data_IF_347991740324
#
_entry.id   IF_347991740324
#
_cell.length_a   1.000
_cell.length_b   1.000
_cell.length_c   1.000
_cell.angle_alpha   90.00
_cell.angle_beta   90.00
_cell.angle_gamma   90.00
#
_symmetry.space_group_name_H-M   'P 1'
#
loop_
_entity.id
_entity.type
_entity.pdbx_description
1 polymer ?
#
# COMPACT_ATOMS: atom_id res chain seq x y z
N UNK A 1 -32.76 7.83 4.76
CA UNK A 1 -31.24 8.44 5.22
C UNK A 1 -31.79 10.13 4.93
N UNK A 2 -31.76 10.70 6.12
CA UNK A 2 -31.87 11.83 6.36
C UNK A 2 -30.88 13.14 6.25
N UNK A 3 -31.23 14.05 6.02
CA UNK A 3 -30.05 15.12 5.80
C UNK A 3 -29.14 15.27 6.97
N UNK A 4 -29.03 14.65 7.82
CA UNK A 4 -27.69 14.55 9.01
C UNK A 4 -26.79 14.02 8.27
N UNK A 5 -26.58 13.11 7.58
CA UNK A 5 -25.21 12.50 6.69
C UNK A 5 -24.88 13.58 6.51
N UNK A 6 -25.09 14.41 6.07
CA UNK A 6 -24.42 15.30 4.67
C UNK A 6 -23.70 16.75 5.69
N UNK A 7 -24.05 16.76 7.26
CA UNK A 7 -23.49 17.87 7.95
C UNK A 7 -22.47 17.60 8.93
N UNK A 8 -21.68 16.55 8.77
CA UNK A 8 -20.73 16.49 9.95
C UNK A 8 -19.57 15.74 9.43
N UNK A 9 -19.62 15.60 7.72
CA UNK A 9 -18.27 15.33 7.28
C UNK A 9 -17.35 16.52 7.29
N UNK A 10 -16.23 16.89 7.67
CA UNK A 10 -14.93 17.80 7.53
C UNK A 10 -13.75 17.39 6.52
N UNK A 11 -13.56 16.49 5.86
CA UNK A 11 -12.72 15.38 5.59
C UNK A 11 -13.09 14.63 4.69
N UNK A 12 -12.15 14.79 3.35
CA UNK A 12 -12.48 13.74 2.07
C UNK A 12 -12.90 12.39 2.77
N UNK A 13 -12.25 11.77 3.87
CA UNK A 13 -12.10 10.46 4.45
C UNK A 13 -13.43 9.70 5.21
N UNK A 14 -14.06 10.85 5.59
CA UNK A 14 -15.33 11.23 6.68
C UNK A 14 -16.66 11.05 5.36
N UNK A 15 -16.35 12.07 4.07
CA UNK A 15 -17.12 13.06 3.48
C UNK A 15 -18.19 11.59 2.81
N UNK A 16 -19.51 11.68 2.77
CA UNK A 16 -20.34 10.41 1.88
C UNK A 16 -20.28 10.66 0.67
N UNK A 17 -19.11 11.98 -0.02
CA UNK A 17 -19.05 12.03 -1.93
C UNK A 17 -17.90 11.39 -2.05
N UNK A 18 -17.04 11.97 -1.08
CA UNK A 18 -15.69 11.21 -1.37
C UNK A 18 -15.05 10.53 -0.92
N UNK A 19 -15.59 9.28 0.16
CA UNK A 19 -15.13 8.48 1.65
C UNK A 19 -14.75 7.08 0.41
N UNK A 20 -15.61 7.16 -0.63
CA UNK A 20 -15.20 5.39 -1.42
C UNK A 20 -14.33 5.54 -2.58
N UNK A 21 -13.69 6.84 -2.38
CA UNK A 21 -12.94 7.25 -3.13
C UNK A 21 -10.88 6.94 -2.94
N UNK A 22 -10.98 7.04 -1.70
CA UNK A 22 -10.26 7.24 -1.05
C UNK A 22 -9.49 6.20 0.40
N UNK A 23 -11.12 5.10 0.36
CA UNK A 23 -11.32 4.05 1.52
C UNK A 23 -12.18 3.12 1.05
N UNK A 24 -12.00 2.15 1.95
CA UNK A 24 -13.01 0.99 1.37
C UNK A 24 -14.07 0.56 2.93
N UNK A 25 -15.20 0.40 2.67
CA UNK A 25 -16.72 0.31 4.05
C UNK A 25 -15.86 -0.89 4.63
N UNK A 26 -14.75 -1.93 4.18
CA UNK A 26 -14.14 -2.74 5.61
C UNK A 26 -13.15 -2.08 5.96
N UNK A 27 -12.59 -1.17 5.37
CA UNK A 27 -11.53 -0.43 6.60
C UNK A 27 -11.71 0.83 7.38
N UNK A 28 -12.61 1.51 6.82
CA UNK A 28 -13.76 2.26 7.95
C UNK A 28 -14.44 1.54 8.97
N UNK A 29 -14.63 0.40 9.07
CA UNK A 29 -15.82 -0.31 9.93
C UNK A 29 -14.39 -0.51 11.00
N UNK A 30 -13.33 -1.03 10.65
CA UNK A 30 -12.18 -1.29 11.60
C UNK A 30 -12.10 -0.20 12.52
N UNK A 31 -11.71 1.70 11.72
CA UNK A 31 -11.17 2.16 12.37
C UNK A 31 -12.45 3.55 12.96
N UNK A 32 -14.12 2.89 12.70
CA UNK A 32 -15.23 3.24 13.46
C UNK A 32 -14.73 3.74 14.76
N UNK A 33 -15.68 4.91 15.59
CA UNK A 33 -15.46 5.08 16.93
C UNK A 33 -16.58 3.63 17.76
N UNK A 34 -17.26 3.09 17.72
CA UNK A 34 -17.53 1.89 17.38
C UNK A 34 -16.85 0.83 17.20
N UNK A 35 -16.07 0.41 16.63
CA UNK A 35 -14.84 -0.47 16.69
C UNK A 35 -14.23 0.05 17.82
N UNK A 36 -13.18 0.91 17.85
CA UNK A 36 -12.60 1.80 18.86
C UNK A 36 -13.14 1.13 20.33
N UNK A 37 -13.87 1.70 20.45
CA UNK A 37 -14.48 1.44 21.94
C UNK A 37 -14.66 -0.09 22.49
N UNK A 38 -15.38 -1.11 21.06
CA UNK A 38 -15.59 -2.14 21.52
C UNK A 38 -13.87 -2.88 21.28
N UNK A 39 -13.20 -2.71 21.18
CA UNK A 39 -11.76 -2.55 21.16
C UNK A 39 -11.42 -2.49 22.53
N UNK A 40 -11.74 -0.95 23.24
CA UNK A 40 -11.30 -0.86 24.38
C UNK A 40 -11.92 -1.74 25.45
N UNK A 41 -13.14 -2.07 25.43
CA UNK A 41 -13.96 -3.38 26.43
C UNK A 41 -13.61 -4.36 26.31
N UNK A 42 -12.85 -4.80 25.02
CA UNK A 42 -12.39 -6.21 24.98
C UNK A 42 -11.21 -6.20 25.71
N UNK A 43 -10.32 -5.27 25.24
CA UNK A 43 -9.09 -5.11 26.44
C UNK A 43 -9.30 -5.20 28.05
N UNK A 44 -10.03 -4.38 27.93
CA UNK A 44 -10.88 -4.55 29.57
C UNK A 44 -11.24 -5.69 30.18
N UNK A 45 -11.89 -5.81 29.17
CA UNK A 45 -12.68 -7.81 29.88
C UNK A 45 -11.52 -8.39 29.74
N UNK A 46 -10.42 -8.63 28.68
CA UNK A 46 -9.28 -10.05 28.80
C UNK A 46 -8.50 -9.47 29.79
N UNK A 47 -8.14 -8.36 30.61
CA UNK A 47 -7.38 -7.87 31.35
C UNK A 47 -8.00 -8.68 32.85
N UNK A 48 -9.53 -8.48 33.10
CA UNK A 48 -9.75 -9.12 34.27
C UNK A 48 -9.72 -10.57 34.03
N UNK A 49 -9.96 -11.39 32.73
CA UNK A 49 -9.80 -12.91 32.48
C UNK A 49 -8.23 -13.14 32.93
N UNK A 50 -7.67 -12.06 32.22
CA UNK A 50 -5.72 -11.93 32.76
C UNK A 50 -5.44 -12.03 34.05
N UNK A 51 -6.12 -11.08 34.76
CA UNK A 51 -5.97 -11.19 36.64
C UNK A 51 -6.58 -12.43 37.60
N UNK A 52 -7.86 -12.95 36.89
CA UNK A 52 -8.54 -13.59 37.33
C UNK A 52 -7.58 -14.92 37.56
N UNK A 53 -7.09 -15.44 36.28
CA UNK A 53 -6.31 -16.81 35.85
C UNK A 53 -4.83 -16.38 36.75
N UNK A 54 -4.16 -15.40 36.89
CA UNK A 54 -3.18 -15.50 37.81
C UNK A 54 -3.71 -15.14 39.27
N UNK A 55 -4.87 -15.40 39.76
CA UNK A 55 -5.04 -15.18 41.36
C UNK A 55 -5.07 -13.40 41.50
N UNK A 56 -4.91 -12.47 40.83
CA UNK A 56 -4.83 -11.37 41.05
C UNK A 56 -6.16 -10.48 41.68
N UNK A 57 -7.42 -11.00 40.78
CA UNK A 57 -8.76 -11.00 41.41
C UNK A 57 -9.90 -12.01 40.91
N UNK A 58 -10.97 -12.06 41.82
CA UNK A 58 -12.25 -13.40 41.70
C UNK A 58 -12.16 -13.80 40.38
N UNK A 59 -12.88 -15.12 40.36
CA UNK A 59 -12.77 -15.54 38.79
C UNK A 59 -14.46 -14.71 38.57
N UNK A 60 -15.31 -14.93 39.58
CA UNK A 60 -16.85 -14.46 39.54
C UNK A 60 -16.85 -13.13 39.47
N UNK A 61 -15.85 -12.31 39.66
CA UNK A 61 -15.68 -10.84 39.14
C UNK A 61 -15.03 -10.51 37.93
N UNK A 62 -14.11 -11.32 36.99
CA UNK A 62 -13.98 -11.49 35.83
C UNK A 62 -15.37 -12.12 34.64
N UNK A 63 -15.70 -12.32 35.20
CA UNK A 63 -17.16 -13.09 34.67
C UNK A 63 -18.21 -12.29 34.24
N UNK A 64 -18.82 -11.33 35.86
CA UNK A 64 -18.95 -9.81 35.91
C UNK A 64 -18.94 -9.26 34.93
N UNK A 65 -17.61 -8.81 34.95
CA UNK A 65 -16.98 -7.61 34.05
C UNK A 65 -16.85 -8.38 32.88
N UNK A 66 -17.31 -9.63 32.35
CA UNK A 66 -17.06 -9.98 31.30
C UNK A 66 -18.94 -9.92 30.36
N UNK A 67 -19.77 -9.51 31.42
CA UNK A 67 -20.88 -10.23 30.93
C UNK A 67 -22.08 -8.88 31.01
N UNK A 68 -21.04 -7.63 31.79
CA UNK A 68 -21.68 -6.47 31.68
C UNK A 68 -20.98 -5.57 31.18
N UNK A 69 -19.77 -5.78 30.32
CA UNK A 69 -19.10 -4.66 29.36
C UNK A 69 -19.50 -4.81 28.23
N UNK A 70 -20.43 -4.16 27.87
CA UNK A 70 -21.19 -4.15 26.60
C UNK A 70 -21.47 -2.56 25.94
N UNK A 71 -20.60 -2.69 24.62
CA UNK A 71 -20.92 -1.53 23.62
C UNK A 71 -22.68 -0.73 23.84
N UNK A 72 -23.31 -1.63 23.83
CA UNK A 72 -24.70 -0.91 23.57
C UNK A 72 -25.22 -0.75 25.07
N UNK A 73 -24.24 -1.01 26.09
CA UNK A 73 -25.17 -0.41 27.71
C UNK A 73 -24.37 0.96 27.80
N UNK A 74 -23.48 1.23 26.94
CA UNK A 74 -23.07 2.82 27.33
C UNK A 74 -24.01 3.87 26.49
N UNK A 75 -23.52 5.09 27.68
CA UNK A 75 -24.06 6.33 27.36
C UNK A 75 -22.83 6.86 26.86
N UNK A 76 -23.48 6.87 25.11
CA UNK A 76 -21.73 7.63 24.13
C UNK A 76 -22.24 8.90 24.32
N UNK A 77 -23.22 9.72 24.55
CA UNK A 77 -23.05 10.94 24.58
C UNK A 77 -22.49 11.64 25.91
N UNK A 78 -22.70 11.02 27.51
CA UNK A 78 -21.75 10.78 28.20
C UNK A 78 -20.33 10.64 28.35
N UNK A 79 -20.34 9.43 27.55
CA UNK A 79 -18.87 9.38 27.40
C UNK A 79 -17.91 10.36 26.54
N UNK A 80 -18.50 10.70 25.47
CA UNK A 80 -18.03 11.98 24.36
C UNK A 80 -18.16 13.18 25.26
N UNK A 81 -18.71 13.67 25.99
CA UNK A 81 -18.91 15.13 26.92
C UNK A 81 -17.48 14.89 27.58
N UNK A 82 -17.37 13.84 28.77
CA UNK A 82 -16.34 13.57 29.74
C UNK A 82 -14.97 13.47 29.24
N UNK A 83 -14.89 12.50 27.64
CA UNK A 83 -13.81 12.75 27.33
C UNK A 83 -12.97 13.83 26.52
N UNK A 84 -14.40 14.89 26.25
CA UNK A 84 -13.71 16.17 26.11
C UNK A 84 -13.12 17.22 27.14
N UNK A 85 -13.77 16.78 28.56
CA UNK A 85 -13.36 17.60 29.33
C UNK A 85 -11.96 16.54 29.83
N UNK A 86 -11.47 15.76 30.29
CA UNK A 86 -10.32 14.28 30.34
C UNK A 86 -9.35 14.36 29.57
N UNK A 87 -9.55 14.83 28.08
CA UNK A 87 -8.92 14.40 27.00
C UNK A 87 -8.98 13.23 26.44
N UNK A 88 -8.77 12.40 27.46
CA UNK A 88 -9.11 10.82 26.76
C UNK A 88 -10.46 9.83 27.45
N UNK A 89 -10.70 8.67 26.23
CA UNK A 89 -11.76 8.20 26.63
C UNK A 89 -11.77 7.13 27.95
N UNK A 90 -10.81 6.61 28.28
CA UNK A 90 -10.26 5.44 29.19
C UNK A 90 -11.56 5.67 30.57
N UNK A 91 -10.55 7.01 31.03
CA UNK A 91 -11.64 6.87 32.41
C UNK A 91 -12.89 7.50 32.18
N UNK A 92 -13.81 7.94 31.53
CA UNK A 92 -15.35 8.05 31.28
C UNK A 92 -15.54 6.40 31.10
N UNK A 93 -14.91 6.24 30.19
CA UNK A 93 -15.50 4.49 29.60
C UNK A 93 -15.07 3.47 31.16
N UNK A 94 -14.06 3.57 31.74
CA UNK A 94 -14.26 2.35 33.31
C UNK A 94 -15.41 3.37 34.17
N UNK A 95 -15.48 4.65 34.47
CA UNK A 95 -16.64 5.07 35.30
C UNK A 95 -17.55 4.29 34.52
N UNK A 96 -17.97 3.77 33.63
CA UNK A 96 -19.38 3.53 33.12
C UNK A 96 -19.32 2.24 33.09
N UNK A 97 -18.19 1.18 33.45
CA UNK A 97 -17.80 -0.15 33.52
C UNK A 97 -17.97 -0.49 34.95
N UNK A 98 -17.56 0.44 35.78
CA UNK A 98 -17.56 0.60 37.02
C UNK A 98 -18.70 0.54 37.49
N UNK A 99 -19.63 1.35 36.84
CA UNK A 99 -21.31 1.45 37.22
C UNK A 99 -21.99 0.01 36.78
N UNK A 100 -21.46 -0.51 35.73
CA UNK A 100 -22.51 -1.51 35.04
C UNK A 100 -22.44 -2.67 35.65
N UNK A 101 -21.06 -3.13 35.95
CA UNK A 101 -20.14 -4.15 36.92
C UNK A 101 -20.87 -4.70 38.46
N UNK A 102 -21.62 -3.14 38.72
CA UNK A 102 -21.52 -3.32 40.62
C UNK A 102 -20.77 -4.03 41.06
N UNK A 103 -20.87 -4.80 42.20
CA UNK A 103 -19.62 -5.32 43.09
C UNK A 103 -18.49 -5.74 42.43
N UNK A 104 -18.63 -5.88 40.89
CA UNK A 104 -17.20 -6.55 40.22
C UNK A 104 -16.42 -4.97 39.56
N UNK A 105 -17.20 -4.09 40.05
CA UNK A 105 -16.94 -3.21 39.06
C UNK A 105 -15.61 -2.79 39.69
N UNK A 106 -15.12 -2.67 41.13
CA UNK A 106 -14.15 -2.83 42.13
C UNK A 106 -12.85 -3.05 41.48
N UNK A 107 -12.57 -3.80 40.59
CA UNK A 107 -11.89 -4.70 39.86
C UNK A 107 -11.89 -3.83 38.44
N UNK A 108 -12.33 -3.62 37.82
CA UNK A 108 -12.33 -2.92 36.32
C UNK A 108 -11.15 -1.73 36.67
N UNK A 109 -10.22 -2.19 35.43
CA UNK A 109 -9.12 -1.07 34.70
C UNK A 109 -7.89 -1.57 35.85
N UNK A 110 -7.73 -2.53 36.97
CA UNK A 110 -7.02 -2.88 38.09
C UNK A 110 -5.65 -3.17 37.70
N UNK A 111 -4.74 -1.97 37.97
CA UNK A 111 -2.55 -1.90 37.89
C UNK A 111 -3.19 -1.29 35.90
N UNK A 112 -4.10 -1.21 35.30
CA UNK A 112 -3.52 -0.40 34.27
C UNK A 112 -3.72 1.05 34.14
N UNK A 113 -3.08 1.21 33.12
CA UNK A 113 -3.24 2.99 32.40
C UNK A 113 -3.87 3.15 31.23
N UNK A 114 -4.69 4.27 31.25
CA UNK A 114 -4.78 4.82 29.66
C UNK A 114 -4.20 4.44 28.48
N UNK A 115 -3.14 4.69 28.50
CA UNK A 115 -2.16 4.14 27.42
C UNK A 115 -2.51 2.39 27.36
N UNK A 116 -2.09 1.92 28.47
CA UNK A 116 -2.24 0.07 28.36
C UNK A 116 -3.67 -0.01 27.15
N UNK A 117 -4.35 0.51 27.38
CA UNK A 117 -6.08 0.21 26.92
C UNK A 117 -5.77 0.89 25.85
N UNK A 118 -5.38 1.88 25.41
CA UNK A 118 -5.23 2.70 24.14
C UNK A 118 -4.35 2.18 23.26
N UNK A 119 -3.46 2.05 23.59
CA UNK A 119 -2.22 0.84 22.69
C UNK A 119 -2.80 -0.38 22.28
N UNK A 120 -2.93 -1.19 22.96
CA UNK A 120 -3.30 -2.40 22.66
C UNK A 120 -4.62 -2.65 22.07
N UNK A 121 -5.70 -1.80 22.27
CA UNK A 121 -6.54 -1.07 21.00
C UNK A 121 -6.49 -1.23 19.62
N UNK A 122 -5.12 -0.25 19.82
CA UNK A 122 -4.82 0.31 18.20
C UNK A 122 -4.20 -0.89 17.53
N UNK A 123 -3.27 -1.97 18.38
CA UNK A 123 -2.84 -2.94 18.17
C UNK A 123 -4.33 -4.15 17.40
N UNK A 124 -4.83 -4.06 18.00
CA UNK A 124 -5.91 -5.01 17.69
C UNK A 124 -6.51 -4.10 16.10
N UNK A 125 -6.67 -3.08 15.97
CA UNK A 125 -7.16 -2.65 15.02
C UNK A 125 -6.23 -3.07 13.76
N UNK A 126 -4.94 -2.42 14.03
CA UNK A 126 -3.92 -2.79 13.49
C UNK A 126 -3.74 -4.03 12.08
N UNK A 127 -4.07 -5.11 13.23
CA UNK A 127 -4.15 -6.74 13.24
C UNK A 127 -5.15 -6.49 11.98
N UNK A 128 -6.03 -6.10 12.22
CA UNK A 128 -7.55 -6.66 11.60
C UNK A 128 -7.19 -5.85 9.96
N UNK A 129 -6.91 -4.65 10.44
CA UNK A 129 -6.33 -3.75 8.77
C UNK A 129 -5.38 -4.25 8.10
N UNK A 130 -3.83 -4.79 8.82
CA UNK A 130 -3.37 -5.61 8.06
C UNK A 130 -3.60 -6.92 7.56
N UNK A 131 -4.80 -7.70 8.16
CA UNK A 131 -5.29 -8.76 7.31
C UNK A 131 -6.28 -8.39 6.21
N UNK A 132 -7.33 -7.10 6.22
CA UNK A 132 -7.13 -6.55 4.85
C UNK A 132 -6.33 -6.38 3.92
N UNK A 133 -5.03 -5.26 4.25
CA UNK A 133 -4.27 -4.94 3.37
C UNK A 133 -3.24 -6.20 2.71
N UNK A 134 -2.93 -7.49 3.72
CA UNK A 134 -2.32 -8.95 2.67
C UNK A 134 -3.55 -9.62 2.15
N UNK A 135 -4.86 -9.48 1.92
CA UNK A 135 -5.85 -9.67 1.32
C UNK A 135 -5.78 -9.43 -0.16
N UNK A 136 -5.71 -8.08 -0.14
CA UNK A 136 -5.52 -7.16 -1.28
C UNK A 136 -4.35 -7.10 -1.78
N UNK A 137 -3.18 -7.29 -1.05
CA UNK A 137 -1.85 -7.85 -1.67
C UNK A 137 -1.52 -8.58 -2.64
N UNK A 138 -2.55 -10.07 -1.68
CA UNK A 138 -2.49 -11.30 -2.40
C UNK A 138 -3.36 -11.03 -3.92
N UNK A 139 -4.78 -10.46 -3.79
CA UNK A 139 -4.98 -10.27 -5.07
C UNK A 139 -4.85 -9.52 -5.86
N UNK A 140 -3.49 -8.45 -5.70
CA UNK A 140 -3.39 -7.52 -6.71
C UNK A 140 -2.04 -8.40 -7.18
N UNK A 141 -1.55 -9.29 -6.45
CA UNK A 141 -0.45 -10.15 -7.16
C UNK A 141 -0.65 -11.24 -7.85
N UNK A 142 -1.87 -11.62 -7.58
CA UNK A 142 -2.32 -12.90 -8.76
C UNK A 142 -2.63 -11.92 -9.88
N UNK A 143 -3.63 -10.54 -10.22
CA UNK A 143 -3.54 -10.04 -11.10
C UNK A 143 -2.90 -9.49 -12.19
N UNK A 144 -1.57 -9.03 -11.32
CA UNK A 144 -0.49 -8.67 -12.15
C UNK A 144 0.43 -9.65 -12.71
N UNK A 145 0.24 -11.19 -12.30
CA UNK A 145 0.88 -12.11 -12.83
C UNK A 145 0.20 -12.79 -13.95
N UNK A 146 -1.19 -12.65 -14.18
CA UNK A 146 -2.03 -12.43 -14.93
C UNK A 146 -2.10 -11.90 -16.40
N UNK A 147 -1.38 -10.57 -16.08
CA UNK A 147 -1.12 -9.67 -16.87
C UNK A 147 0.01 -9.55 -17.46
N UNK A 148 1.06 -9.81 -16.60
CA UNK A 148 2.51 -10.36 -16.89
C UNK A 148 2.65 -11.67 -17.64
N UNK A 149 1.46 -12.36 -17.39
CA UNK A 149 1.96 -13.60 -18.58
C UNK A 149 0.95 -13.42 -20.02
N UNK A 150 -0.35 -12.56 -19.91
CA UNK A 150 -0.85 -12.88 -20.81
C UNK A 150 -0.22 -11.63 -21.75
N UNK A 151 0.82 -11.02 -21.64
CA UNK A 151 1.63 -10.01 -22.39
C UNK A 151 2.90 -9.83 -22.60
N UNK A 152 3.38 -10.74 -22.09
CA UNK A 152 4.92 -11.75 -22.24
C UNK A 152 5.60 -10.98 -23.15
N UNK A 153 5.06 -11.33 -24.48
CA UNK A 153 5.92 -11.18 -25.95
C UNK A 153 5.29 -9.91 -26.65
N UNK A 154 4.27 -9.23 -25.90
CA UNK A 154 3.44 -8.16 -26.52
C UNK A 154 4.73 -7.17 -26.36
N UNK A 155 4.86 -6.49 -27.66
CA UNK A 155 6.45 -5.42 -27.58
C UNK A 155 5.85 -4.20 -27.60
N UNK A 156 6.49 -3.51 -26.73
CA UNK A 156 6.57 -2.02 -26.50
C UNK A 156 7.55 -1.21 -26.67
N UNK A 157 7.65 -0.06 -26.86
CA UNK A 157 9.01 0.83 -26.14
C UNK A 157 8.75 0.86 -25.24
N UNK A 158 10.25 0.62 -24.34
CA UNK A 158 10.72 0.93 -23.11
C UNK A 158 11.34 2.48 -23.53
N UNK A 159 11.12 3.00 -22.32
CA UNK A 159 11.46 4.56 -22.44
C UNK A 159 12.00 4.86 -21.12
N UNK A 160 13.35 5.37 -21.14
CA UNK A 160 14.19 6.03 -20.17
C UNK A 160 14.47 7.35 -20.18
N UNK A 161 14.29 8.54 -19.49
CA UNK A 161 14.45 9.99 -19.52
C UNK A 161 13.17 10.40 -20.18
N UNK A 162 11.93 10.19 -20.43
CA UNK A 162 10.79 9.82 -21.75
C UNK A 162 11.02 9.80 -22.66
N UNK A 163 12.20 9.28 -23.09
CA UNK A 163 13.02 9.15 -24.70
C UNK A 163 12.64 7.13 -24.51
N UNK A 164 12.32 7.06 -26.57
CA UNK A 164 12.31 5.82 -26.38
C UNK A 164 13.91 5.28 -26.44
N UNK A 165 13.97 4.17 -25.69
CA UNK A 165 15.42 3.68 -25.47
C UNK A 165 15.72 2.27 -26.57
N UNK A 166 14.89 1.28 -26.00
CA UNK A 166 14.95 0.34 -26.32
C UNK A 166 13.51 -0.78 -26.75
N UNK A 167 13.17 -1.67 -27.18
CA UNK A 167 12.51 -2.75 -27.53
C UNK A 167 12.39 -3.56 -26.16
N UNK A 168 10.75 -3.64 -25.27
CA UNK A 168 10.49 -4.00 -24.01
C UNK A 168 9.40 -4.84 -24.36
N UNK A 169 8.58 -5.78 -23.51
CA UNK A 169 7.89 -6.19 -23.52
C UNK A 169 6.34 -5.61 -22.55
N UNK A 170 5.35 -5.81 -22.85
CA UNK A 170 4.06 -5.01 -21.21
C UNK A 170 4.24 -6.02 -20.47
N UNK A 171 4.17 -7.14 -20.75
CA UNK A 171 4.26 -8.37 -19.53
C UNK A 171 5.86 -8.31 -18.77
N UNK A 172 6.99 -7.87 -19.59
CA UNK A 172 8.11 -7.45 -18.17
C UNK A 172 8.02 -5.89 -18.08
N UNK A 173 7.15 -5.34 -18.49
CA UNK A 173 6.72 -4.32 -17.15
C UNK A 173 5.59 -4.68 -16.23
N UNK A 174 4.97 -5.50 -16.30
CA UNK A 174 3.94 -5.86 -15.39
C UNK A 174 4.52 -7.20 -14.38
N UNK A 175 5.83 -7.70 -14.95
CA UNK A 175 6.34 -8.47 -14.29
C UNK A 175 7.21 -7.29 -12.74
N UNK A 176 7.64 -6.83 -13.45
CA UNK A 176 8.51 -5.40 -12.83
C UNK A 176 7.46 -4.84 -11.84
N UNK A 177 6.33 -4.78 -11.47
CA UNK A 177 5.33 -4.41 -10.83
C UNK A 177 4.64 -5.34 -9.52
N UNK A 178 4.86 -6.82 -10.36
CA UNK A 178 4.46 -7.98 -9.43
C UNK A 178 5.71 -8.11 -8.63
N UNK A 179 6.60 -8.11 -9.09
CA UNK A 179 7.85 -8.20 -7.97
C UNK A 179 8.17 -6.97 -7.17
N UNK A 180 8.04 -5.83 -7.06
CA UNK A 180 7.90 -5.01 -5.96
C UNK A 180 6.48 -5.70 -4.72
N UNK A 181 5.12 -6.13 -5.44
CA UNK A 181 4.31 -6.71 -4.65
C UNK A 181 4.86 -8.03 -3.73
N UNK A 182 5.49 -8.98 -4.70
CA UNK A 182 6.02 -10.21 -4.10
C UNK A 182 6.79 -9.61 -2.79
N UNK A 183 7.47 -8.36 -3.18
CA UNK A 183 8.77 -8.17 -1.63
C UNK A 183 7.90 -7.31 -0.54
N UNK A 184 6.17 -6.73 -1.08
CA UNK A 184 5.26 -6.26 -0.16
C UNK A 184 4.76 -7.55 0.98
N UNK A 185 4.32 -8.82 0.17
CA UNK A 185 3.86 -9.26 0.88
C UNK A 185 5.00 -10.22 1.85
N UNK A 186 6.30 -10.43 1.75
CA UNK A 186 7.20 -11.20 2.22
C UNK A 186 7.66 -9.76 3.35
N UNK A 187 7.89 -8.57 3.56
CA UNK A 187 7.65 -7.73 4.39
C UNK A 187 6.72 -7.54 5.31
N UNK A 188 5.06 -7.52 4.97
CA UNK A 188 4.28 -8.17 5.71
C UNK A 188 4.37 -8.84 6.79
N UNK A 189 4.41 -10.43 6.12
CA UNK A 189 4.77 -10.94 7.45
C UNK A 189 5.99 -10.84 8.41
N UNK A 190 7.10 -10.24 7.62
CA UNK A 190 8.53 -10.18 8.80
C UNK A 190 7.88 -9.06 9.48
N UNK A 191 6.59 -8.19 9.38
CA UNK A 191 6.56 -7.42 10.13
C UNK A 191 5.75 -7.14 11.34
N UNK A 192 4.68 -8.38 11.07
CA UNK A 192 3.42 -8.73 11.93
C UNK A 192 4.36 -9.41 13.39
N UNK A 193 5.09 -9.89 13.90
CA UNK A 193 6.03 -10.47 15.30
C UNK A 193 6.80 -9.05 16.09
N UNK A 194 6.69 -7.82 15.19
CA UNK A 194 7.05 -6.85 16.04
C UNK A 194 6.00 -5.88 16.41
N UNK A 195 4.67 -5.43 15.30
CA UNK A 195 4.09 -4.72 15.42
C UNK A 195 2.77 -4.86 15.83
N UNK A 196 2.63 -6.48 15.78
CA UNK A 196 1.14 -7.30 16.63
C UNK A 196 1.69 -7.37 18.56
N UNK A 197 2.24 -6.44 18.99
CA UNK A 197 2.69 -6.60 20.57
C UNK A 197 1.87 -5.86 21.22
N UNK A 198 1.03 -6.45 22.28
CA UNK A 198 0.35 -5.62 23.21
C UNK A 198 1.18 -4.73 24.34
N UNK A 199 0.04 -4.04 25.08
CA UNK A 199 1.11 -2.74 25.79
C UNK A 199 -0.06 -3.42 26.70
N UNK A 200 1.16 -3.96 28.04
CA UNK A 200 0.03 -3.90 29.97
C UNK A 200 1.34 -3.39 30.42
N UNK A 201 1.45 -1.99 31.10
CA UNK A 201 2.90 -1.44 31.71
C UNK A 201 2.51 -1.21 33.18
N UNK A 202 1.12 -0.15 33.41
CA UNK A 202 1.02 0.53 34.31
C UNK A 202 1.50 1.88 34.44
N UNK A 203 1.08 2.56 35.16
CA UNK A 203 1.48 3.96 35.34
C UNK A 203 2.69 4.81 34.82
N UNK A 204 3.97 4.19 34.84
CA UNK A 204 5.52 4.62 34.25
C UNK A 204 5.82 2.99 33.96
N UNK A 205 5.05 1.90 33.22
CA UNK A 205 5.77 1.03 32.82
C UNK A 205 6.55 -0.33 33.54
N UNK A 206 6.26 -0.05 34.94
CA UNK A 206 6.94 -1.26 35.71
C UNK A 206 6.01 -1.70 36.54
N UNK A 207 4.85 -1.93 36.14
CA UNK A 207 3.71 -2.67 36.35
C UNK A 207 3.67 -3.27 38.30
N UNK A 208 3.63 -1.91 38.95
CA UNK A 208 4.28 -1.76 40.30
C UNK A 208 3.28 -2.12 41.16
N UNK A 209 1.90 -1.88 40.75
CA UNK A 209 0.77 -2.17 41.37
C UNK A 209 0.08 -3.41 41.44
N UNK A 210 1.05 -4.35 40.69
CA UNK A 210 0.16 -5.70 40.42
C UNK A 210 2.06 -6.70 41.31
N UNK A 211 2.82 -5.85 41.61
CA UNK A 211 3.80 -6.62 42.25
C UNK A 211 4.63 -7.63 41.33
N UNK A 212 4.86 -9.14 42.30
CA UNK A 212 4.93 -10.15 41.48
C UNK A 212 4.80 -10.31 40.55
N UNK A 213 3.42 -10.43 40.48
CA UNK A 213 2.21 -10.92 39.74
C UNK A 213 2.42 -9.89 38.27
N UNK A 214 2.51 -9.41 38.10
CA UNK A 214 2.68 -8.19 37.25
C UNK A 214 2.88 -8.90 35.68
N UNK A 215 4.63 -9.33 35.48
CA UNK A 215 4.45 -10.10 34.43
C UNK A 215 3.80 -11.53 33.71
N UNK A 216 3.24 -12.09 35.18
CA UNK A 216 2.52 -13.43 34.42
C UNK A 216 0.91 -12.76 34.10
N UNK A 217 0.21 -11.74 34.81
CA UNK A 217 -0.84 -11.03 34.36
C UNK A 217 -0.37 -10.58 32.67
N UNK A 218 0.36 -9.41 32.51
CA UNK A 218 0.84 -9.67 31.44
C UNK A 218 1.10 -10.22 30.20
N UNK A 219 1.41 -11.61 30.44
CA UNK A 219 1.41 -12.98 29.37
C UNK A 219 0.35 -13.54 29.37
N UNK A 220 -0.84 -13.30 30.17
CA UNK A 220 -1.93 -13.92 30.29
C UNK A 220 -2.53 -12.75 29.34
N UNK A 221 -2.79 -11.90 29.47
CA UNK A 221 -3.49 -10.82 28.73
C UNK A 221 -3.20 -10.75 27.57
N UNK A 222 -1.40 -11.06 26.88
CA UNK A 222 -1.30 -11.08 25.23
C UNK A 222 -1.52 -12.31 24.95
N UNK A 223 -2.03 -13.47 25.89
CA UNK A 223 -2.38 -14.10 25.25
C UNK A 223 -4.04 -14.78 25.42
N UNK A 224 -4.61 -13.73 25.71
CA UNK A 224 -5.77 -14.03 25.93
C UNK A 224 -6.66 -13.24 24.53
N UNK A 225 -5.58 -11.52 24.12
CA UNK A 225 -5.43 -11.03 22.57
C UNK A 225 -4.93 -11.68 21.59
N UNK A 226 -4.08 -12.89 21.66
CA UNK A 226 -3.26 -13.36 20.68
C UNK A 226 -2.47 -12.35 20.31
N UNK A 227 -1.72 -12.02 21.03
CA UNK A 227 -0.61 -10.57 20.80
C UNK A 227 0.20 -11.02 20.90
N UNK A 228 1.79 -10.96 20.52
CA UNK A 228 3.22 -11.05 21.01
C UNK A 228 3.41 -10.01 22.66
N UNK A 229 4.00 -11.07 23.53
CA UNK A 229 4.09 -10.70 24.88
C UNK A 229 5.20 -9.27 24.44
N UNK A 230 5.48 -8.31 25.09
CA UNK A 230 6.61 -7.15 25.08
C UNK A 230 7.87 -7.68 26.21
N UNK A 231 9.02 -7.22 25.26
CA UNK A 231 9.98 -7.48 26.36
C UNK A 231 10.23 -6.52 27.59
N UNK A 232 9.95 -5.29 27.62
CA UNK A 232 9.70 -4.29 28.41
C UNK A 232 8.33 -3.58 27.50
N UNK A 233 7.98 -2.75 28.78
CA UNK A 233 6.95 -1.20 28.12
C UNK A 233 7.90 -0.45 26.64
N UNK A 234 6.36 -0.34 25.86
CA UNK A 234 6.60 0.42 24.71
C UNK A 234 5.76 1.69 24.53
N UNK A 235 5.15 2.35 25.94
CA UNK A 235 4.68 3.88 26.27
C UNK A 235 5.64 4.50 25.30
N UNK A 236 6.80 4.47 24.98
CA UNK A 236 7.63 5.48 24.23
C UNK A 236 8.53 5.23 23.70
N UNK A 237 8.30 3.83 23.45
CA UNK A 237 9.14 2.99 22.23
C UNK A 237 8.24 2.84 20.65
N UNK A 238 7.57 3.81 19.85
CA UNK A 238 7.13 3.91 19.62
C UNK A 238 7.40 3.44 17.57
N UNK A 239 8.50 2.53 17.48
CA UNK A 239 8.94 2.05 16.57
C UNK A 239 7.80 1.15 15.67
N UNK A 240 7.32 0.51 16.24
CA UNK A 240 6.48 -0.55 15.75
C UNK A 240 5.50 0.00 14.61
N UNK A 241 4.69 1.18 15.73
CA UNK A 241 3.40 1.66 14.93
C UNK A 241 3.88 2.48 14.06
N UNK A 242 5.63 3.15 14.19
CA UNK A 242 5.72 3.80 12.79
C UNK A 242 6.32 3.01 11.84
N UNK A 243 6.93 1.39 12.15
CA UNK A 243 7.62 1.11 10.96
C UNK A 243 5.83 0.01 10.49
N UNK A 244 4.65 0.18 10.42
CA UNK A 244 3.28 -0.42 10.34
C UNK A 244 3.29 0.82 9.00
N UNK A 245 3.03 2.18 9.78
CA UNK A 245 2.68 3.04 8.90
C UNK A 245 4.10 3.20 7.83
N UNK A 246 5.31 2.85 7.72
CA UNK A 246 5.81 3.12 6.79
C UNK A 246 6.19 1.67 5.80
N UNK A 247 5.52 0.68 6.29
CA UNK A 247 5.46 -0.22 5.45
C UNK A 247 4.27 0.22 4.55
N UNK A 248 2.94 0.88 4.86
CA UNK A 248 1.78 1.41 4.17
C UNK A 248 2.12 2.50 2.94
N UNK A 249 3.25 3.43 3.76
CA UNK A 249 3.70 4.44 2.61
C UNK A 249 4.80 3.50 1.54
N UNK A 250 5.31 2.56 1.70
CA UNK A 250 5.95 1.88 0.91
C UNK A 250 5.18 0.90 -0.39
N UNK A 251 3.76 0.98 0.27
CA UNK A 251 2.96 -0.44 -0.67
C UNK A 251 2.20 1.02 -1.39
N UNK A 252 1.60 2.38 -0.98
CA UNK A 252 1.30 3.16 -1.65
C UNK A 252 2.17 3.79 -2.27
N UNK A 253 3.54 3.49 -2.26
CA UNK A 253 4.91 4.11 -3.40
C UNK A 253 4.45 3.55 -4.62
N UNK A 254 4.89 2.31 -4.36
CA UNK A 254 4.69 1.03 -5.49
C UNK A 254 3.12 1.53 -6.15
N UNK A 255 2.00 1.52 -5.60
CA UNK A 255 1.23 2.22 -5.90
C UNK A 255 1.06 3.18 -6.57
N UNK A 256 1.57 4.36 -6.08
CA UNK A 256 1.66 5.80 -7.09
C UNK A 256 2.60 5.62 -8.18
N UNK A 257 3.41 4.38 -7.93
CA UNK A 257 4.52 4.33 -9.55
C UNK A 257 3.74 3.66 -10.70
N UNK A 258 2.99 2.51 -10.41
CA UNK A 258 2.05 1.87 -11.41
C UNK A 258 1.22 2.78 -11.74
N UNK A 259 0.24 3.97 -10.89
CA UNK A 259 -0.37 4.81 -11.51
C UNK A 259 0.04 5.99 -12.07
N UNK A 260 1.13 6.26 -12.07
CA UNK A 260 2.10 7.05 -13.08
C UNK A 260 2.17 6.54 -14.27
N UNK A 261 2.89 5.22 -13.96
CA UNK A 261 3.32 4.46 -15.37
C UNK A 261 1.89 4.65 -16.43
N UNK A 262 0.22 3.98 -15.73
CA UNK A 262 -0.34 4.16 -16.16
C UNK A 262 -1.57 5.40 -17.17
N UNK A 263 -0.88 6.35 -15.64
CA UNK A 263 -1.32 7.83 -16.73
C UNK A 263 -0.44 8.11 -17.91
N UNK A 264 0.87 7.83 -18.16
CA UNK A 264 1.36 8.18 -19.11
C UNK A 264 1.37 7.57 -20.11
N UNK A 265 0.73 6.29 -20.18
CA UNK A 265 0.74 5.48 -21.04
C UNK A 265 -1.09 6.05 -21.29
N UNK A 266 -1.94 6.26 -21.03
CA UNK A 266 -2.89 6.44 -21.31
C UNK A 266 -3.22 7.76 -21.82
N UNK A 267 -2.21 8.72 -21.93
CA UNK A 267 -2.26 9.88 -22.69
C UNK A 267 -2.27 9.60 -23.98
N UNK A 268 -3.15 10.94 -24.60
CA UNK A 268 -3.74 10.94 -26.17
C UNK A 268 -2.70 10.52 -26.80
N UNK A 269 -0.92 11.23 -27.05
CA UNK A 269 -0.39 10.89 -27.59
C UNK A 269 0.50 9.49 -27.40
N UNK A 270 0.46 8.78 -26.33
CA UNK A 270 0.54 7.25 -26.40
C UNK A 270 -0.27 6.67 -26.36
N UNK A 271 -1.24 6.23 -25.92
CA UNK A 271 -2.83 6.05 -25.56
C UNK A 271 -2.24 4.35 -26.07
N UNK A 272 -1.66 3.88 -25.24
CA UNK A 272 -0.92 2.35 -25.27
C UNK A 272 -2.04 1.57 -24.12
N UNK A 273 -2.68 2.07 -23.05
CA UNK A 273 -3.54 1.56 -22.51
C UNK A 273 -4.81 2.47 -21.84
N UNK A 274 -5.61 1.77 -20.99
CA UNK A 274 -6.51 2.68 -20.69
C UNK A 274 -7.28 1.73 -19.47
N UNK A 275 -7.62 2.60 -18.38
CA UNK A 275 -8.72 2.42 -17.12
C UNK A 275 -9.87 1.30 -17.61
N UNK A 276 -9.98 0.42 -17.39
CA UNK A 276 -11.76 -0.20 -17.51
C UNK A 276 -12.62 0.86 -17.60
N UNK A 277 -13.58 0.22 -18.89
CA UNK A 277 -14.64 1.60 -18.99
C UNK A 277 -15.84 1.10 -18.23
N UNK A 278 -16.23 2.11 -17.27
CA UNK A 278 -17.66 1.91 -17.14
C UNK A 278 -18.35 3.11 -17.27
N UNK A 279 -19.94 3.07 -17.64
CA UNK A 279 -20.08 4.06 -17.76
C UNK A 279 -20.38 5.37 -17.00
N UNK A 280 -20.22 6.75 -17.67
CA UNK A 280 -19.92 8.29 -16.77
C UNK A 280 -18.56 7.86 -15.53
N UNK A 281 -18.18 7.21 -15.77
CA UNK A 281 -16.72 6.91 -14.58
C UNK A 281 -15.49 7.90 -15.78
N UNK A 282 -15.14 8.52 -15.07
CA UNK A 282 -13.65 9.55 -15.24
C UNK A 282 -14.44 10.74 -16.68
N UNK A 283 -15.90 10.69 -16.56
CA UNK A 283 -16.44 11.77 -17.78
C UNK A 283 -15.62 12.52 -17.68
N UNK A 284 -15.79 13.99 -18.60
CA UNK A 284 -15.36 15.66 -18.50
C UNK A 284 -17.24 15.76 -18.62
N UNK A 285 -17.64 16.79 -17.62
CA UNK A 285 -18.50 17.84 -18.08
C UNK A 285 -18.65 18.79 -19.37
N UNK A 286 -17.77 18.86 -19.81
CA UNK A 286 -17.60 19.42 -21.46
C UNK A 286 -16.91 18.66 -22.42
N UNK A 287 -16.07 17.25 -22.94
CA UNK A 287 -15.38 16.82 -23.64
C UNK A 287 -15.99 15.43 -23.15
N UNK A 288 -16.93 14.99 -24.37
CA UNK A 288 -17.68 13.76 -24.18
C UNK A 288 -16.90 12.46 -24.31
N UNK A 289 -15.85 13.01 -25.62
CA UNK A 289 -14.61 12.03 -25.32
C UNK A 289 -13.58 11.82 -24.64
N UNK A 290 -13.63 12.50 -23.40
CA UNK A 290 -12.45 12.65 -22.64
C UNK A 290 -12.60 11.27 -21.90
N UNK A 291 -11.91 10.73 -21.01
CA UNK A 291 -12.07 10.07 -20.51
C UNK A 291 -10.57 9.86 -19.50
N UNK A 292 -10.74 10.31 -18.36
CA UNK A 292 -9.50 10.55 -16.98
C UNK A 292 -9.13 9.81 -16.40
N UNK A 293 -8.08 8.81 -16.16
CA UNK A 293 -7.85 8.05 -15.23
C UNK A 293 -7.69 7.76 -14.07
N UNK A 294 -8.86 8.39 -13.82
CA UNK A 294 -9.11 8.02 -11.87
C UNK A 294 -8.78 7.54 -10.89
N UNK A 295 -8.43 6.31 -11.11
CA UNK A 295 -8.60 5.06 -10.40
C UNK A 295 -6.68 5.68 -10.27
N UNK A 296 -5.99 5.63 -11.36
CA UNK A 296 -4.63 6.27 -10.94
C UNK A 296 -4.18 7.62 -10.47
N UNK A 297 -5.17 8.00 -10.63
CA UNK A 297 -5.02 9.83 -10.33
C UNK A 297 -5.43 9.66 -8.13
N UNK A 298 -6.02 9.26 -7.91
CA UNK A 298 -6.78 8.22 -6.42
C UNK A 298 -6.30 7.87 -6.21
N UNK A 299 -4.95 7.10 -6.56
CA UNK A 299 -3.63 6.40 -5.89
C UNK A 299 -2.87 7.03 -5.94
N UNK A 300 -1.81 7.66 -6.90
CA UNK A 300 -1.29 8.48 -6.63
C UNK A 300 -1.33 9.89 -6.01
N UNK A 301 -2.53 10.16 -5.27
CA UNK A 301 -3.11 11.32 -4.20
C UNK A 301 -2.57 10.59 -3.02
N UNK A 302 -3.04 9.55 -2.49
CA UNK A 302 -3.03 8.28 -1.61
C UNK A 302 -1.90 7.99 -1.07
N UNK A 303 -0.76 8.26 -1.81
CA UNK A 303 0.77 7.72 -2.46
C UNK A 303 1.25 8.96 -1.50
N UNK A 304 1.01 10.32 -1.82
CA UNK A 304 1.69 11.68 -1.25
C UNK A 304 0.88 11.63 -0.08
N UNK A 305 -0.39 11.38 0.56
CA UNK A 305 -0.72 12.18 1.95
C UNK A 305 0.36 10.54 2.98
N UNK A 306 0.19 8.94 2.25
CA UNK A 306 0.65 8.17 3.42
C UNK A 306 1.93 8.30 3.47
N UNK A 307 2.61 8.87 2.44
CA UNK A 307 4.40 9.51 3.13
C UNK A 307 3.98 10.15 3.78
N UNK A 308 3.36 11.81 4.19
CA UNK A 308 3.44 12.84 5.01
C UNK A 308 2.99 11.83 5.90
N UNK A 309 1.77 10.89 6.31
CA UNK A 309 1.57 10.60 7.73
C UNK A 309 3.14 9.43 8.07
N UNK A 310 3.78 8.89 7.44
CA UNK A 310 5.12 8.14 7.94
C UNK A 310 5.87 8.85 8.04
N UNK A 311 6.13 10.48 7.68
CA UNK A 311 7.56 11.42 8.19
C UNK A 311 6.29 11.87 9.64
N UNK A 312 5.69 11.76 9.37
CA UNK A 312 4.51 12.21 11.00
C UNK A 312 4.89 11.11 12.34
N UNK A 313 4.62 10.06 11.65
CA UNK A 313 5.30 8.70 12.67
C UNK A 313 6.47 9.03 12.83
N UNK A 314 7.46 8.92 11.77
CA UNK A 314 8.78 9.15 12.38
C UNK A 314 9.14 10.40 13.62
N UNK A 315 8.31 11.35 13.24
CA UNK A 315 8.67 12.82 14.46
C UNK A 315 7.59 12.09 15.74
N UNK A 316 6.81 11.27 15.53
CA UNK A 316 6.51 10.99 16.77
C UNK A 316 6.45 10.29 17.79
N UNK A 317 7.55 9.32 16.84
CA UNK A 317 8.81 8.46 17.69
C UNK A 317 9.30 9.26 19.03
N UNK A 318 9.58 10.53 18.54
CA UNK A 318 10.76 10.90 19.52
C UNK A 318 9.86 11.58 20.20
N UNK A 319 9.65 10.68 21.97
CA UNK A 319 9.03 11.22 22.96
C UNK A 319 9.54 11.21 24.14
N UNK A 320 8.82 11.97 24.86
CA UNK A 320 9.92 12.45 26.26
C UNK A 320 9.48 11.42 27.77
N UNK A 321 10.49 11.25 28.72
CA UNK A 321 10.51 10.30 29.44
C UNK A 321 9.65 8.78 30.07
N UNK A 322 9.09 8.34 30.05
CA UNK A 322 8.20 7.49 30.59
C UNK A 322 6.88 7.42 29.82
N UNK A 323 6.32 8.58 29.40
CA UNK A 323 4.80 8.95 28.52
C UNK A 323 5.10 10.29 27.96
N UNK A 324 4.64 10.21 26.57
CA UNK A 324 4.65 11.26 26.15
C UNK A 324 3.91 12.56 25.85
N UNK A 325 3.89 13.45 25.27
CA UNK A 325 3.43 14.25 25.47
C UNK A 325 3.04 14.65 23.67
N UNK A 326 1.61 15.30 23.27
CA UNK A 326 1.27 15.88 21.76
C UNK A 326 2.23 14.64 20.91
N UNK A 327 3.07 14.09 20.66
CA UNK A 327 3.39 13.08 19.45
C UNK A 327 2.57 11.70 19.70
N UNK A 328 2.17 11.31 20.82
CA UNK A 328 0.96 10.10 21.00
C UNK A 328 -0.03 10.29 20.44
N UNK A 329 -0.36 11.62 20.78
CA UNK A 329 -1.93 11.86 19.85
C UNK A 329 -1.62 12.51 18.22
N UNK A 330 -0.48 12.54 17.52
CA UNK A 330 -0.02 12.43 16.48
C UNK A 330 -0.36 11.34 15.58
N UNK A 331 -0.50 9.71 16.28
CA UNK A 331 -0.48 8.78 15.74
C UNK A 331 -2.17 8.29 15.87
N UNK A 332 -2.62 9.01 16.37
CA UNK A 332 -4.34 9.29 16.42
C UNK A 332 -5.16 9.46 15.34
N UNK A 333 -4.16 9.83 14.50
CA UNK A 333 -4.50 10.64 12.87
C UNK A 333 -3.74 9.64 12.05
N UNK A 334 -2.22 9.71 12.26
CA UNK A 334 -1.79 9.18 11.05
C UNK A 334 -2.02 7.70 10.78
N UNK A 335 -2.09 7.08 12.04
CA UNK A 335 -2.14 5.13 11.47
C UNK A 335 -3.48 5.24 11.17
N UNK A 336 -4.97 5.55 11.76
CA UNK A 336 -6.01 4.84 10.93
C UNK A 336 -6.22 5.90 9.53
N UNK A 337 -6.04 7.10 9.52
CA UNK A 337 -5.86 7.55 7.92
C UNK A 337 -5.01 6.96 7.03
N UNK A 338 -3.71 6.22 7.73
CA UNK A 338 -2.84 5.35 6.82
C UNK A 338 -3.55 4.58 5.98
N UNK A 339 -4.16 3.80 7.22
CA UNK A 339 -4.93 2.47 6.80
C UNK A 339 -6.24 2.26 5.74
N UNK A 340 -6.81 3.80 5.92
CA UNK A 340 -7.93 4.06 4.98
C UNK A 340 -7.79 3.86 3.80
N UNK A 341 -6.24 5.32 3.60
CA UNK A 341 -5.90 5.85 1.90
C UNK A 341 -5.00 4.45 1.68
N UNK A 342 -4.72 3.57 2.63
CA UNK A 342 -4.06 2.76 1.59
C UNK A 342 -4.58 1.38 1.26
N UNK A 343 -6.00 1.06 2.00
CA UNK A 343 -7.17 0.31 1.28
C UNK A 343 -7.71 0.90 0.18
N UNK A 344 -8.30 2.22 0.37
CA UNK A 344 -8.41 2.76 -0.55
C UNK A 344 -7.66 2.76 -2.23
N UNK A 345 -6.11 3.03 -1.70
CA UNK A 345 -5.70 2.80 -3.32
C UNK A 345 -5.30 1.21 -3.60
N UNK A 346 -5.23 0.54 -2.99
CA UNK A 346 -5.19 -0.96 -3.27
C UNK A 346 -6.35 -1.55 -3.93
N UNK A 347 -7.21 -0.69 -3.51
CA UNK A 347 -9.08 -1.01 -4.21
C UNK A 347 -8.63 -0.81 -5.52
N UNK A 348 -8.33 0.98 -5.79
CA UNK A 348 -8.42 1.36 -6.82
C UNK A 348 -7.32 0.53 -7.76
N UNK A 349 -6.24 -0.19 -7.54
CA UNK A 349 -5.30 -0.69 -8.24
C UNK A 349 -5.97 -1.93 -8.53
N UNK A 350 -6.36 -2.46 -7.72
CA UNK A 350 -7.26 -3.48 -8.24
C UNK A 350 -8.08 -3.64 -9.20
N UNK A 351 -9.52 -2.92 -9.28
CA UNK A 351 -10.09 -2.11 -10.13
C UNK A 351 -9.32 -2.09 -11.33
N UNK A 352 -8.33 -0.76 -11.76
CA UNK A 352 -7.67 -0.59 -12.44
C UNK A 352 -7.09 -1.50 -13.27
N UNK A 353 -5.93 -2.35 -12.98
CA UNK A 353 -5.35 -3.14 -13.09
C UNK A 353 -5.93 -4.68 -13.49
N UNK A 354 -6.95 -5.27 -12.93
CA UNK A 354 -7.85 -6.41 -13.05
C UNK A 354 -8.90 -6.19 -14.53
N UNK A 355 -8.89 -5.00 -14.48
CA UNK A 355 -9.66 -4.74 -16.55
C UNK A 355 -8.82 -3.81 -16.88
N UNK A 356 -7.48 -3.49 -17.31
CA UNK A 356 -6.72 -2.88 -17.63
C UNK A 356 -6.87 -3.04 -19.44
N UNK A 357 -7.21 -2.06 -20.26
CA UNK A 357 -7.25 -2.47 -21.86
C UNK A 357 -5.80 -2.21 -21.74
N UNK A 358 -5.68 -3.03 -22.54
CA UNK A 358 -3.73 -2.77 -23.48
C UNK A 358 -4.42 -3.13 -24.92
N UNK A 359 -3.42 -1.62 -25.55
CA UNK A 359 -3.70 -1.55 -26.77
C UNK A 359 -2.54 -2.07 -27.85
N UNK A 360 -2.37 -3.27 -27.73
CA UNK A 360 -1.12 -4.20 -28.28
C UNK A 360 -1.10 -3.67 -29.93
N UNK A 361 -1.61 -2.68 -30.64
CA UNK A 361 -1.68 -2.36 -32.02
C UNK A 361 -0.85 -0.70 -31.25
N UNK A 362 -1.69 -0.23 -31.04
CA UNK A 362 -1.38 1.25 -30.30
C UNK A 362 0.40 0.87 -30.25
N UNK A 363 0.87 -0.11 -29.08
CA UNK A 363 2.05 -0.05 -29.00
C UNK A 363 3.19 -0.36 -30.17
N UNK A 364 2.71 -1.20 -31.06
CA UNK A 364 3.47 -1.51 -31.89
C UNK A 364 3.60 -0.27 -32.76
N UNK A 365 3.01 0.28 -33.03
CA UNK A 365 2.54 1.56 -33.73
C UNK A 365 3.64 2.73 -33.18
N UNK A 366 3.80 2.70 -32.03
CA UNK A 366 4.26 3.24 -31.23
C UNK A 366 6.33 3.58 -31.27
N UNK A 367 6.48 1.97 -31.28
CA UNK A 367 7.38 1.36 -31.78
C UNK A 367 8.15 2.10 -32.92
N UNK A 368 7.29 2.48 -34.15
CA UNK A 368 7.94 2.95 -35.40
C UNK A 368 7.68 4.31 -35.52
N UNK A 369 7.87 5.08 -34.40
CA UNK A 369 7.78 6.54 -34.34
C UNK A 369 9.13 6.94 -34.37
N UNK A 370 9.74 6.24 -34.41
CA UNK A 370 11.63 6.57 -34.28
C UNK A 370 12.01 6.12 -35.65
N UNK A 371 11.16 5.89 -37.01
CA UNK A 371 11.47 5.59 -37.80
C UNK A 371 12.48 4.07 -37.61
N UNK A 372 12.92 2.94 -37.01
CA UNK A 372 13.69 2.34 -36.74
C UNK A 372 15.29 2.52 -35.19
N UNK A 373 15.00 3.83 -34.94
CA UNK A 373 16.39 4.51 -34.46
C UNK A 373 16.07 3.64 -33.11
N UNK A 374 14.27 3.30 -32.21
CA UNK A 374 15.01 2.64 -31.24
C UNK A 374 15.81 1.24 -31.83
N UNK A 375 16.22 0.72 -32.49
CA UNK A 375 17.00 -0.36 -32.34
C UNK A 375 18.32 -0.12 -32.69
N UNK A 376 18.87 1.03 -32.89
CA UNK A 376 20.25 1.73 -33.38
C UNK A 376 21.54 0.57 -32.76
N UNK A 377 21.36 0.17 -31.34
CA UNK A 377 22.33 -0.29 -30.50
C UNK A 377 22.20 -2.03 -31.37
N UNK A 378 21.26 -2.62 -31.64
CA UNK A 378 20.91 -3.77 -32.13
C UNK A 378 21.61 -4.29 -33.56
N UNK A 379 21.27 -2.67 -34.59
CA UNK A 379 22.58 -2.80 -35.14
C UNK A 379 23.73 -2.48 -35.64
N UNK A 380 24.18 -1.80 -34.36
CA UNK A 380 25.46 -1.80 -34.24
C UNK A 380 25.83 -3.03 -33.74
N UNK A 381 25.58 -3.98 -32.80
CA UNK A 381 25.82 -4.75 -32.51
C UNK A 381 25.87 -6.47 -33.76
N UNK A 382 25.11 -5.86 -34.43
CA UNK A 382 24.89 -7.01 -35.45
C UNK A 382 25.64 -6.69 -36.79
N UNK A 383 26.46 -5.46 -36.68
CA UNK A 383 27.66 -4.72 -37.69
C UNK A 383 29.05 -4.98 -36.87
N UNK A 384 29.13 -5.25 -35.69
CA UNK A 384 30.16 -5.21 -34.79
C UNK A 384 31.39 -6.16 -35.40
N UNK A 385 30.77 -7.54 -35.62
CA UNK A 385 31.52 -8.81 -36.11
C UNK A 385 32.48 -8.66 -37.72
N UNK A 386 31.46 -8.03 -38.17
CA UNK A 386 31.58 -7.61 -39.50
C UNK A 386 33.44 -6.59 -39.69
N UNK A 387 33.09 -5.40 -38.99
CA UNK A 387 33.75 -3.97 -39.08
C UNK A 387 34.40 -3.57 -38.06
N UNK A 388 33.94 -4.33 -36.73
CA UNK A 388 34.70 -4.31 -35.78
C UNK A 388 33.50 -2.93 -34.63
N UNK A 389 33.51 -2.90 -33.30
CA UNK A 389 32.57 -2.10 -32.72
C UNK A 389 33.13 -0.72 -33.00
N UNK A 390 33.95 -0.21 -33.21
CA UNK A 390 34.08 1.48 -33.37
C UNK A 390 33.61 2.00 -34.93
N UNK A 391 33.68 1.25 -36.02
CA UNK A 391 33.47 1.30 -37.41
C UNK A 391 31.83 0.63 -37.33
N UNK A 392 31.41 -0.23 -36.67
CA UNK A 392 29.70 -0.17 -36.82
C UNK A 392 29.25 1.13 -35.91
N UNK A 393 29.95 1.63 -34.61
CA UNK A 393 28.85 2.67 -34.09
C UNK A 393 29.51 3.82 -35.20
N UNK A 394 29.73 4.16 -35.93
CA UNK A 394 30.61 5.41 -36.79
C UNK A 394 29.77 5.72 -37.80
N UNK A 395 29.29 4.19 -38.09
CA UNK A 395 28.12 3.77 -39.49
C UNK A 395 26.61 4.10 -38.64
N UNK A 396 26.17 3.33 -37.64
CA UNK A 396 25.04 3.48 -37.17
C UNK A 396 25.08 5.07 -36.75
N UNK A 397 25.79 5.42 -36.14
CA UNK A 397 25.43 6.72 -35.69
C UNK A 397 25.39 7.95 -36.84
N UNK A 398 25.93 7.65 -38.31
CA UNK A 398 26.03 9.04 -39.36
C UNK A 398 24.43 8.33 -40.20
N UNK A 399 24.06 6.93 -40.05
CA UNK A 399 22.51 6.44 -40.42
C UNK A 399 21.37 6.63 -40.02
N UNK A 400 21.68 7.10 -38.13
CA UNK A 400 20.36 7.38 -37.24
C UNK A 400 20.75 8.88 -37.57
N UNK A 401 21.79 9.77 -37.86
CA UNK A 401 21.64 11.20 -38.08
C UNK A 401 21.07 11.58 -39.48
N UNK A 402 20.99 10.78 -40.66
CA UNK A 402 20.76 11.02 -41.95
C UNK A 402 19.25 10.89 -41.85
N UNK A 403 18.40 9.75 -41.00
CA UNK A 403 16.95 9.73 -40.96
C UNK A 403 16.52 10.89 -39.85
N UNK A 404 17.16 11.70 -39.14
CA UNK A 404 16.81 12.49 -38.22
C UNK A 404 16.74 14.02 -39.08
N UNK A 405 17.61 13.84 -40.01
CA UNK A 405 17.35 15.28 -40.77
C UNK A 405 16.87 14.79 -42.07
N UNK A 406 16.82 13.68 -42.77
CA UNK A 406 16.17 13.52 -44.15
C UNK A 406 15.21 13.04 -44.31
N UNK A 407 14.75 12.31 -43.00
CA UNK A 407 13.80 11.17 -42.72
C UNK A 407 13.95 9.80 -43.14
N UNK A 408 12.82 9.06 -43.96
CA UNK A 408 13.52 7.66 -44.47
C UNK A 408 13.27 6.69 -43.21
N UNK A 409 13.90 5.14 -43.38
CA UNK A 409 14.15 4.73 -42.28
C UNK A 409 15.40 4.33 -42.11
N UNK A 410 15.74 3.40 -41.16
CA UNK A 410 17.11 2.94 -40.52
C UNK A 410 17.74 2.31 -41.94
N UNK A 411 17.04 1.44 -41.66
CA UNK A 411 17.19 0.18 -42.76
C UNK A 411 17.14 0.79 -43.84
N UNK A 412 16.86 2.08 -44.40
CA UNK A 412 17.24 2.55 -45.82
C UNK A 412 18.39 3.42 -45.79
N UNK A 413 18.54 3.70 -45.35
CA UNK A 413 19.75 4.75 -44.84
C UNK A 413 21.11 3.38 -44.25
N UNK A 414 20.85 2.49 -43.51
CA UNK A 414 21.75 1.43 -43.67
C UNK A 414 22.43 0.72 -44.58
N UNK A 415 20.89 0.08 -46.18
CA UNK A 415 20.67 -0.16 -47.31
C UNK A 415 22.06 0.77 -47.74
N UNK A 416 22.44 1.70 -47.87
CA UNK A 416 22.91 3.02 -49.15
C UNK A 416 24.55 2.88 -48.48
N UNK A 417 24.51 2.39 -47.54
CA UNK A 417 26.14 2.26 -47.24
C UNK A 417 26.87 1.08 -47.54
N UNK A 418 28.12 1.77 -48.30
CA UNK A 418 28.23 0.19 -49.38
C UNK A 418 29.13 -0.87 -48.34
N UNK A 419 29.70 -0.65 -47.12
CA UNK A 419 30.09 -1.49 -46.55
C UNK A 419 29.18 -2.01 -45.26
N UNK A 420 28.35 -1.67 -45.63
CA UNK A 420 26.93 -2.49 -44.86
C UNK A 420 26.21 -3.46 -45.64
N UNK A 421 26.10 -3.12 -46.93
CA UNK A 421 26.02 -4.06 -48.14
C UNK A 421 26.01 -4.88 -48.69
N UNK A 422 28.00 -5.30 -48.24
CA UNK A 422 28.67 -6.40 -48.64
C UNK A 422 28.47 -7.49 -47.77
N UNK A 423 27.75 -7.23 -46.54
CA UNK A 423 27.36 -8.05 -45.42
C UNK A 423 25.85 -8.45 -45.12
N UNK A 424 24.68 -7.52 -45.81
CA UNK A 424 23.64 -7.55 -45.42
C UNK A 424 22.72 -7.28 -47.05
N UNK A 425 21.91 -7.99 -47.05
CA UNK A 425 20.99 -7.73 -48.13
C UNK A 425 19.82 -6.82 -47.18
N UNK A 426 18.69 -6.34 -48.15
CA UNK A 426 17.54 -5.54 -47.68
C UNK A 426 16.79 -6.58 -46.69
N UNK A 427 15.99 -7.79 -46.70
CA UNK A 427 15.75 -8.45 -45.98
C UNK A 427 16.45 -9.01 -44.19
N UNK A 428 17.81 -8.87 -44.44
CA UNK A 428 18.63 -9.18 -43.36
C UNK A 428 18.87 -7.59 -42.95
N UNK A 429 18.33 -6.55 -43.37
CA UNK A 429 18.79 -5.82 -42.59
C UNK A 429 17.24 -5.43 -41.83
N UNK A 430 16.26 -5.67 -42.65
CA UNK A 430 14.48 -5.52 -41.95
C UNK A 430 14.28 -6.33 -40.87
N UNK A 431 15.20 -7.61 -40.79
CA UNK A 431 15.11 -8.07 -39.63
C UNK A 431 15.95 -7.86 -38.19
N UNK A 432 16.82 -7.11 -39.10
CA UNK A 432 17.62 -6.32 -38.25
C UNK A 432 17.42 -5.29 -36.97
N UNK A 433 16.40 -4.41 -37.86
CA UNK A 433 15.39 -3.25 -37.84
C UNK A 433 14.35 -3.66 -37.25
N UNK A 434 13.90 -4.82 -37.03
CA UNK A 434 12.78 -5.02 -36.52
C UNK A 434 12.83 -4.91 -35.01
N UNK A 435 11.47 -4.13 -33.68
CA UNK A 435 12.13 -3.99 -32.97
C UNK A 435 11.78 -5.59 -32.02
N UNK A 436 10.60 -6.13 -32.63
CA UNK A 436 10.27 -7.47 -32.10
C UNK A 436 11.74 -8.61 -31.96
N UNK A 437 12.41 -8.39 -32.92
CA UNK A 437 13.64 -9.62 -32.83
C UNK A 437 14.58 -9.14 -31.84
N UNK A 438 14.84 -7.77 -30.79
CA UNK A 438 15.17 -6.92 -30.18
C UNK A 438 14.91 -6.60 -28.37
N UNK A 439 14.19 -8.38 -27.88
CA UNK A 439 13.54 -7.74 -27.27
C UNK A 439 14.18 -8.14 -25.67
N UNK A 440 15.77 -9.11 -26.01
CA UNK A 440 16.69 -9.28 -24.95
C UNK A 440 16.07 -10.41 -24.28
N UNK A 441 15.95 -10.35 -23.02
CA UNK A 441 15.94 -11.51 -21.79
C UNK A 441 14.29 -11.21 -20.96
N UNK A 442 13.81 -10.42 -21.78
CA UNK A 442 12.31 -9.71 -21.20
C UNK A 442 10.87 -10.27 -21.32
N UNK A 443 11.25 -11.89 -22.07
CA UNK A 443 10.07 -12.43 -21.69
C UNK A 443 10.40 -13.59 -20.53
N UNK A 444 12.17 -13.90 -20.58
CA UNK A 444 12.55 -14.90 -19.46
C UNK A 444 12.20 -14.27 -17.94
N UNK A 445 12.80 -12.98 -18.18
CA UNK A 445 12.12 -12.38 -17.00
C UNK A 445 10.72 -12.16 -15.95
N UNK A 446 9.82 -12.39 -17.18
CA UNK A 446 8.32 -12.23 -16.99
C UNK A 446 8.38 -13.96 -16.15
N UNK A 447 8.74 -15.35 -17.37
CA UNK A 447 8.71 -16.40 -17.03
C UNK A 447 8.84 -16.12 -15.46
N UNK A 448 10.89 -15.98 -14.85
CA UNK A 448 11.41 -16.26 -14.21
C UNK A 448 10.40 -15.55 -12.41
N UNK A 449 9.89 -14.24 -12.59
CA UNK A 449 8.99 -13.49 -11.57
C UNK A 449 7.74 -14.28 -11.53
N UNK A 450 7.17 -14.61 -11.97
CA UNK A 450 5.81 -15.39 -11.73
C UNK A 450 5.81 -17.04 -11.19
N UNK A 451 7.19 -17.48 -11.97
CA UNK A 451 7.53 -18.97 -11.14
C UNK A 451 7.91 -18.42 -9.84
N UNK A 452 8.83 -17.68 -9.46
CA UNK A 452 8.74 -17.17 -8.23
C UNK A 452 7.93 -17.12 -7.33
N UNK A 453 6.23 -16.95 -7.57
CA UNK A 453 5.49 -16.67 -6.91
C UNK A 453 4.59 -17.66 -6.63
N UNK A 454 5.20 -18.73 -7.25
CA UNK A 454 4.33 -19.94 -7.65
C UNK A 454 4.95 -21.22 -6.34
N UNK A 455 6.03 -20.90 -5.85
CA UNK A 455 7.30 -21.63 -4.83
C UNK A 455 6.98 -21.22 -3.35
#
# INVERSE_FOLDING_TARGET
>A
MTFSAFQGATTVLDSVLFRDAFGTPAIREIFSDRALIERYIEVEVALARAQASCGVIPADAADEIARHSKFDSLDLDHLRHETDIVGYPILPLVHQLVKLCGDAGRYVHWGATTQDIMDTAVVLQVRAALDLVDADIAELRRILADLAVRHRDTPMAGRTHLQQALPITFGYKAGIWLAMFDRHAERLQQLRPRVLVGQFAGAAGTLASLGEQGLDVQRALMRELGLGVPATTWHVARDGLAEAVNFLALVTGSLGKIALDVMLMASTEFAEVYEPFVTGRGASSTMPQKRNPISSELMLAASKAVRQHAGLMLDAMVQDFERATGPWHAEWMAVPESFVLTAGALNQARFMLGGLIVDTDRMRKNLGITSGLIVAEAVMMGLAPHMGRQQAHDVVYAACRHVNEQGGTLADALEAVPEVSKHFDRAALERLTAPENYLGSAPQMVDQVVGAGRS
#
